data_IF_449994863807
#
_entry.id   IF_449994863807
#
_cell.length_a   1.000
_cell.length_b   1.000
_cell.length_c   1.000
_cell.angle_alpha   90.00
_cell.angle_beta   90.00
_cell.angle_gamma   90.00
#
_symmetry.space_group_name_H-M   'P 1'
#
loop_
_entity.id
_entity.type
_entity.pdbx_description
1 polymer ?
#
# COMPACT_ATOMS: atom_id res chain seq x y z
N UNK A 1 16.74 -23.88 -17.63
CA UNK A 1 15.30 -24.36 -16.27
C UNK A 1 16.24 -24.06 -15.37
N UNK A 2 15.80 -23.63 -14.25
CA UNK A 2 16.35 -23.39 -12.56
C UNK A 2 16.21 -24.88 -12.00
N UNK A 3 17.48 -25.77 -11.69
CA UNK A 3 17.04 -26.40 -10.68
C UNK A 3 16.42 -26.06 -9.10
N UNK A 4 15.47 -26.95 -8.84
CA UNK A 4 15.10 -26.85 -7.89
C UNK A 4 15.42 -26.80 -6.77
N UNK A 5 16.66 -26.89 -6.59
CA UNK A 5 17.98 -26.29 -5.26
C UNK A 5 18.20 -24.94 -5.25
N UNK A 6 17.96 -24.49 -6.88
CA UNK A 6 18.15 -23.01 -7.14
C UNK A 6 16.64 -22.25 -6.84
N UNK A 7 15.70 -22.60 -7.11
CA UNK A 7 14.42 -21.91 -7.06
C UNK A 7 14.12 -22.08 -4.95
N UNK A 8 14.69 -22.86 -4.51
CA UNK A 8 14.35 -23.22 -3.02
C UNK A 8 15.56 -22.10 -2.51
N UNK A 9 16.65 -22.18 -2.81
CA UNK A 9 17.69 -21.35 -2.59
C UNK A 9 17.21 -19.58 -2.67
N UNK A 10 16.50 -19.45 -3.91
CA UNK A 10 16.14 -17.91 -4.39
C UNK A 10 14.95 -17.38 -3.35
N UNK A 11 13.80 -18.74 -3.04
CA UNK A 11 12.88 -18.52 -2.26
C UNK A 11 13.53 -17.81 -0.81
N UNK A 12 14.41 -18.83 -0.11
CA UNK A 12 15.06 -18.36 1.22
C UNK A 12 15.31 -17.00 1.38
N UNK A 13 15.86 -16.66 0.22
CA UNK A 13 16.93 -15.50 -0.16
C UNK A 13 15.54 -14.31 -0.30
N UNK A 14 14.33 -14.62 -1.28
CA UNK A 14 13.48 -13.38 -0.97
C UNK A 14 12.63 -13.62 0.46
N UNK A 15 12.62 -14.48 1.08
CA UNK A 15 11.60 -14.27 2.55
C UNK A 15 12.98 -13.28 3.63
N UNK A 16 13.98 -13.80 3.38
CA UNK A 16 15.09 -12.98 4.39
C UNK A 16 14.89 -11.21 3.63
N UNK A 17 14.67 -11.31 2.63
CA UNK A 17 14.35 -9.97 2.16
C UNK A 17 13.11 -8.58 2.75
N UNK A 18 12.01 -9.72 2.37
CA UNK A 18 10.66 -9.65 2.42
C UNK A 18 10.57 -9.21 4.29
N UNK A 19 11.17 -9.91 5.33
CA UNK A 19 11.52 -10.07 6.73
C UNK A 19 12.21 -8.65 6.79
N UNK A 20 13.55 -8.95 6.13
CA UNK A 20 14.36 -7.10 6.58
C UNK A 20 13.11 -6.01 6.22
N UNK A 21 12.64 -6.06 5.23
CA UNK A 21 11.78 -4.86 4.81
C UNK A 21 10.30 -4.84 5.28
N UNK A 22 10.18 -5.94 6.13
CA UNK A 22 8.58 -5.47 6.84
C UNK A 22 9.41 -5.32 8.57
N UNK A 23 10.68 -5.49 8.60
CA UNK A 23 11.12 -4.99 10.28
C UNK A 23 11.33 -3.28 9.82
N UNK A 24 11.98 -2.84 9.13
CA UNK A 24 11.94 -1.46 8.57
C UNK A 24 10.87 -0.99 8.37
N UNK A 25 9.63 -1.23 7.95
CA UNK A 25 8.67 -0.74 7.80
C UNK A 25 8.39 -0.23 9.28
N UNK A 26 8.08 -1.51 9.95
CA UNK A 26 7.78 -1.46 11.69
C UNK A 26 8.78 -0.32 12.04
N UNK A 27 9.97 -0.26 12.08
CA UNK A 27 10.84 0.85 12.60
C UNK A 27 10.76 2.36 12.16
N UNK A 28 10.19 2.35 11.07
CA UNK A 28 9.87 3.76 10.36
C UNK A 28 8.32 3.77 10.67
N UNK A 29 7.49 3.38 11.30
CA UNK A 29 5.95 3.24 11.93
C UNK A 29 6.68 4.36 13.39
N UNK A 30 7.30 3.55 13.93
CA UNK A 30 7.94 3.90 15.55
C UNK A 30 8.22 5.52 15.77
N UNK A 31 9.19 5.69 14.57
CA UNK A 31 9.66 6.86 14.09
C UNK A 31 8.41 8.22 13.77
N UNK A 32 7.42 7.81 13.13
CA UNK A 32 6.71 8.26 12.86
C UNK A 32 5.49 8.65 13.61
N UNK A 33 4.87 8.26 14.90
CA UNK A 33 4.74 7.87 16.09
C UNK A 33 5.09 8.87 17.07
N UNK A 34 6.54 8.67 17.15
CA UNK A 34 7.05 9.47 17.81
C UNK A 34 7.24 10.78 17.97
N UNK A 35 7.29 11.22 16.56
CA UNK A 35 7.32 12.09 15.65
C UNK A 35 6.04 13.40 16.00
N UNK A 36 4.84 12.26 15.75
CA UNK A 36 3.70 12.62 15.82
C UNK A 36 3.51 13.36 17.12
N UNK A 37 3.77 12.65 18.08
CA UNK A 37 3.72 12.22 19.84
C UNK A 37 4.25 13.92 19.52
N UNK A 38 5.94 14.45 20.04
CA UNK A 38 6.42 15.95 19.73
C UNK A 38 5.56 16.33 19.29
N UNK A 39 5.38 16.20 18.29
CA UNK A 39 4.14 17.51 17.72
C UNK A 39 3.17 17.91 18.14
N UNK A 40 2.63 16.99 18.58
CA UNK A 40 1.18 17.23 19.67
C UNK A 40 1.41 18.34 20.62
N UNK A 41 3.10 17.94 21.63
CA UNK A 41 3.03 18.76 22.96
C UNK A 41 3.54 19.78 22.33
N UNK A 42 3.57 20.50 21.34
CA UNK A 42 4.01 21.99 20.94
C UNK A 42 2.59 22.47 21.00
N UNK A 43 2.73 24.09 21.48
CA UNK A 43 1.48 24.91 21.83
C UNK A 43 0.55 24.70 19.89
N UNK A 44 -0.76 24.58 20.03
CA UNK A 44 -1.42 24.54 18.48
C UNK A 44 -1.12 25.80 18.05
N UNK A 45 -0.93 25.73 16.66
CA UNK A 45 -0.80 26.96 15.69
C UNK A 45 0.64 28.03 15.75
N UNK A 46 1.20 27.28 16.77
CA UNK A 46 2.44 28.25 17.07
C UNK A 46 3.60 27.69 15.85
N UNK A 47 4.31 28.68 15.74
CA UNK A 47 5.63 28.20 15.15
C UNK A 47 5.87 27.12 14.49
N UNK A 48 6.71 26.68 15.91
CA UNK A 48 7.24 25.36 16.80
C UNK A 48 6.04 23.88 16.32
N UNK A 49 4.87 24.24 16.51
CA UNK A 49 3.98 23.13 16.26
C UNK A 49 3.77 23.27 14.44
N UNK A 50 4.05 24.21 13.78
CA UNK A 50 3.90 23.94 12.42
C UNK A 50 4.78 23.05 11.94
N UNK A 51 6.44 23.52 12.60
CA UNK A 51 7.58 22.90 12.05
C UNK A 51 7.65 21.70 12.61
N UNK A 52 7.18 21.24 13.74
CA UNK A 52 7.07 19.94 14.23
C UNK A 52 6.06 18.98 13.53
N UNK A 53 5.33 19.26 12.75
CA UNK A 53 3.86 19.06 11.63
C UNK A 53 4.49 18.68 10.36
N UNK A 54 5.49 19.74 9.97
CA UNK A 54 5.97 19.79 8.75
C UNK A 54 7.18 18.36 8.79
N UNK A 55 7.81 18.09 9.72
CA UNK A 55 9.01 17.10 10.08
C UNK A 55 7.96 15.44 10.50
N UNK A 56 7.02 15.75 10.94
CA UNK A 56 6.48 14.63 11.14
C UNK A 56 5.88 14.05 9.88
N UNK A 57 5.40 15.27 8.79
CA UNK A 57 4.86 14.78 7.16
C UNK A 57 5.71 14.38 6.55
N UNK A 58 6.98 14.62 6.90
CA UNK A 58 8.23 14.40 6.13
C UNK A 58 8.20 12.45 6.92
N UNK A 59 8.17 12.48 7.84
CA UNK A 59 8.48 11.11 8.21
C UNK A 59 7.19 10.37 7.97
N UNK A 60 6.09 10.49 7.62
CA UNK A 60 4.96 10.01 6.81
C UNK A 60 5.57 9.34 5.39
N UNK A 61 6.44 10.24 4.85
CA UNK A 61 6.69 9.87 3.28
C UNK A 61 7.79 8.81 3.21
N UNK A 62 8.73 9.03 3.84
CA UNK A 62 9.50 7.88 4.45
C UNK A 62 9.11 5.87 4.76
N UNK A 63 8.02 6.33 5.99
CA UNK A 63 7.16 5.11 6.27
C UNK A 63 6.18 4.70 4.93
N UNK A 64 5.99 5.36 4.09
CA UNK A 64 5.22 4.91 2.74
C UNK A 64 6.21 4.79 2.18
N UNK A 65 6.77 5.21 1.87
CA UNK A 65 8.03 4.30 0.96
C UNK A 65 8.89 2.83 1.03
N UNK A 66 9.17 2.63 2.63
CA UNK A 66 9.27 1.40 3.53
C UNK A 66 8.08 0.46 3.14
N UNK A 67 7.12 0.87 3.03
CA UNK A 67 5.97 0.27 2.91
C UNK A 67 6.02 -0.56 1.77
N UNK A 68 6.17 0.60 0.36
CA UNK A 68 6.45 0.46 -0.61
C UNK A 68 7.23 -0.97 -0.69
N UNK A 69 8.45 -0.81 -0.26
CA UNK A 69 9.53 -1.87 -0.41
C UNK A 69 9.00 -2.73 0.14
N UNK A 70 8.55 -2.94 1.14
CA UNK A 70 7.86 -3.91 1.96
C UNK A 70 6.78 -5.03 1.12
N UNK A 71 5.96 -4.23 0.27
CA UNK A 71 5.22 -4.96 -0.49
C UNK A 71 5.94 -5.37 -2.10
N UNK A 72 6.87 -4.30 -2.52
CA UNK A 72 7.36 -5.34 -3.40
C UNK A 72 8.60 -6.06 -3.10
N UNK A 73 8.55 -6.63 -1.94
CA UNK A 73 9.78 -7.68 -1.91
C UNK A 73 8.82 -9.01 -1.05
N UNK A 74 7.39 -8.68 -0.80
CA UNK A 74 6.27 -9.79 -0.42
C UNK A 74 6.12 -10.17 -1.88
N UNK A 75 5.78 -9.39 -2.61
CA UNK A 75 5.37 -9.21 -4.31
C UNK A 75 6.78 -10.40 -4.86
N UNK A 76 7.44 -10.39 -4.89
CA UNK A 76 8.55 -10.84 -5.34
C UNK A 76 8.70 -12.42 -4.59
N UNK A 77 8.54 -12.37 -3.40
CA UNK A 77 8.72 -13.32 -2.71
C UNK A 77 7.25 -14.96 -2.94
N UNK A 78 6.43 -14.16 -3.45
CA UNK A 78 5.08 -14.75 -3.87
C UNK A 78 5.74 -15.25 -5.11
N UNK A 79 6.32 -14.33 -5.89
CA UNK A 79 6.75 -14.64 -7.05
C UNK A 79 7.34 -15.74 -7.36
N UNK A 80 8.45 -15.87 -6.66
CA UNK A 80 9.34 -16.95 -6.24
C UNK A 80 8.78 -18.16 -5.59
N UNK A 81 7.87 -18.12 -5.04
CA UNK A 81 7.08 -19.34 -4.23
C UNK A 81 6.02 -19.96 -5.60
N UNK A 82 5.87 -18.83 -6.20
CA UNK A 82 4.66 -19.68 -7.48
C UNK A 82 5.51 -20.65 -8.17
N UNK A 83 6.59 -19.45 -8.90
CA UNK A 83 7.72 -20.36 -9.91
C UNK A 83 8.30 -22.06 -8.65
N UNK A 84 8.53 -21.92 -7.96
CA UNK A 84 8.61 -23.28 -7.43
C UNK A 84 7.42 -24.38 -7.01
N UNK A 85 6.84 -23.84 -7.03
CA UNK A 85 5.36 -24.77 -6.84
C UNK A 85 5.15 -25.33 -7.99
N UNK A 86 5.41 -24.65 -8.95
CA UNK A 86 5.04 -24.73 -10.56
C UNK A 86 5.57 -26.19 -11.34
N UNK A 87 7.02 -26.11 -10.11
CA UNK A 87 8.16 -26.71 -10.78
C UNK A 87 8.12 -28.03 -10.17
N UNK A 88 7.47 -28.01 -8.46
CA UNK A 88 7.35 -29.30 -7.44
C UNK A 88 5.61 -30.03 -7.82
N UNK A 89 5.18 -29.13 -8.58
CA UNK A 89 3.89 -29.74 -8.84
C UNK A 89 3.26 -30.39 -10.15
N UNK A 90 3.95 -29.34 -11.18
CA UNK A 90 3.24 -28.74 -12.20
C UNK A 90 1.95 -27.86 -12.24
N UNK A 91 1.83 -27.16 -13.42
CA UNK A 91 0.99 -26.14 -13.44
C UNK A 91 -0.33 -26.17 -13.04
N UNK A 92 -0.99 -27.46 -12.91
CA UNK A 92 -2.49 -27.93 -12.76
C UNK A 92 -2.45 -27.76 -11.34
N UNK A 93 -1.71 -27.83 -10.57
CA UNK A 93 -1.60 -28.33 -8.90
C UNK A 93 -2.91 -27.34 -8.08
N UNK A 94 -3.62 -27.66 -6.72
CA UNK A 94 -3.90 -26.43 -6.33
C UNK A 94 -3.30 -25.84 -5.49
N UNK A 95 -1.67 -26.36 -4.79
CA UNK A 95 -0.87 -25.70 -4.73
C UNK A 95 -0.13 -24.26 -5.46
N UNK A 96 -0.11 -24.68 -6.70
CA UNK A 96 0.15 -23.56 -7.59
C UNK A 96 -0.72 -22.59 -8.04
N UNK A 97 -2.21 -23.10 -8.07
CA UNK A 97 -2.90 -21.82 -7.97
C UNK A 97 -3.38 -21.20 -7.11
N UNK A 98 -3.10 -21.45 -5.69
CA UNK A 98 -3.10 -21.10 -4.39
C UNK A 98 -1.98 -20.07 -4.42
N UNK A 99 -0.44 -20.72 -4.83
CA UNK A 99 0.53 -19.53 -4.90
C UNK A 99 0.80 -18.40 -6.36
N UNK A 100 0.13 -18.83 -7.09
CA UNK A 100 -0.62 -17.66 -7.98
C UNK A 100 -1.70 -16.66 -7.84
N UNK A 101 -3.09 -17.32 -7.24
CA UNK A 101 -3.12 -16.22 -6.32
C UNK A 101 -3.02 -15.47 -5.09
N UNK A 102 -2.08 -15.42 -4.45
CA UNK A 102 -1.39 -14.72 -3.35
C UNK A 102 -0.14 -14.06 -4.04
N UNK A 103 0.05 -14.14 -5.28
CA UNK A 103 1.13 -13.25 -6.02
C UNK A 103 0.18 -12.15 -6.44
N UNK A 104 -0.88 -12.59 -7.10
CA UNK A 104 -1.55 -11.44 -7.69
C UNK A 104 -2.23 -10.79 -6.88
N UNK A 105 -2.69 -11.36 -5.64
CA UNK A 105 -3.56 -9.81 -4.35
C UNK A 105 -1.84 -9.40 -3.75
N UNK A 106 -0.80 -10.45 -4.11
CA UNK A 106 0.34 -8.98 -3.28
C UNK A 106 0.81 -8.20 -4.18
N UNK A 107 0.60 -8.53 -5.81
CA UNK A 107 1.13 -7.67 -6.81
C UNK A 107 -0.03 -6.30 -6.59
N UNK A 108 -1.18 -6.53 -6.05
CA UNK A 108 -2.53 -4.97 -5.97
C UNK A 108 -2.19 -4.58 -4.57
N UNK A 109 -1.21 -4.79 -3.32
CA UNK A 109 -1.46 -4.39 -1.91
C UNK A 109 -1.20 -3.12 -1.65
N UNK A 110 0.06 -2.29 -2.77
CA UNK A 110 0.13 -0.85 -3.05
C UNK A 110 -1.02 -0.35 -3.01
N UNK A 111 -2.22 -0.55 -3.78
CA UNK A 111 -3.36 -0.07 -3.93
C UNK A 111 -4.84 -0.16 -2.84
N UNK A 112 -4.26 -0.92 -1.80
CA UNK A 112 -5.39 -1.17 -1.07
C UNK A 112 -5.35 -0.58 0.38
N UNK A 113 -4.08 0.35 0.37
CA UNK A 113 -3.18 0.64 1.79
C UNK A 113 -3.97 1.55 2.86
N UNK A 114 -5.40 1.92 3.01
CA UNK A 114 -5.58 2.81 4.23
C UNK A 114 -6.65 2.60 4.55
N UNK A 115 -7.43 2.68 5.68
CA UNK A 115 -8.61 2.46 6.65
C UNK A 115 -9.60 3.86 6.16
N UNK A 116 -8.94 4.56 6.21
CA UNK A 116 -9.97 5.77 6.06
C UNK A 116 -10.27 6.66 4.65
N UNK A 117 -9.31 6.07 4.15
CA UNK A 117 -9.53 6.08 2.17
C UNK A 117 -8.40 4.82 1.70
N UNK A 118 -8.99 4.34 0.60
CA UNK A 118 -7.87 2.90 0.00
C UNK A 118 -7.57 3.84 -1.02
N UNK A 119 -5.91 4.49 -0.48
CA UNK A 119 -4.83 5.34 -1.44
C UNK A 119 -4.12 3.98 -1.94
N UNK A 120 -3.39 4.63 -3.24
CA UNK A 120 -2.28 4.29 -3.75
C UNK A 120 -1.28 4.97 -2.94
N UNK A 121 -0.12 3.99 -2.51
CA UNK A 121 1.12 4.75 -1.79
C UNK A 121 1.30 5.87 -2.59
N UNK A 122 1.42 5.79 -4.06
CA UNK A 122 1.74 7.28 -4.85
C UNK A 122 1.21 8.63 -4.10
N UNK A 123 -0.46 8.60 -4.19
CA UNK A 123 -1.16 9.28 -3.97
C UNK A 123 -1.28 9.87 -2.15
N UNK A 124 -0.82 9.07 -1.32
CA UNK A 124 -0.57 8.72 0.00
C UNK A 124 0.66 9.73 0.24
N UNK A 125 1.90 9.81 -0.71
CA UNK A 125 2.74 10.14 -0.63
C UNK A 125 3.01 11.70 -0.89
N UNK A 126 2.02 11.59 -2.04
CA UNK A 126 1.47 13.05 -2.55
C UNK A 126 0.75 14.00 -1.38
N UNK A 127 -0.15 13.10 -0.50
CA UNK A 127 -0.49 14.00 0.30
C UNK A 127 -0.28 14.26 1.89
N UNK A 128 0.90 13.32 1.74
CA UNK A 128 1.87 13.81 2.93
C UNK A 128 2.84 14.70 2.79
N UNK A 129 3.59 15.50 1.04
CA UNK A 129 3.83 16.35 0.22
C UNK A 129 3.01 17.64 0.88
N UNK A 130 2.03 17.67 0.41
CA UNK A 130 0.77 18.59 0.27
C UNK A 130 0.61 19.07 1.80
N UNK A 131 0.66 17.96 2.84
CA UNK A 131 0.78 18.73 3.98
C UNK A 131 1.93 19.25 4.62
N UNK A 132 2.99 18.49 4.40
CA UNK A 132 4.72 19.08 4.31
C UNK A 132 4.77 20.72 4.15
N UNK A 133 4.53 20.88 2.84
CA UNK A 133 4.76 21.85 2.69
C UNK A 133 3.43 23.34 3.08
N UNK A 134 2.24 22.75 2.86
CA UNK A 134 1.17 23.42 4.23
C UNK A 134 1.77 23.91 5.02
N UNK A 135 2.37 23.18 6.40
CA UNK A 135 2.84 23.43 7.27
C UNK A 135 4.15 24.52 7.37
N UNK A 136 5.16 24.14 6.58
CA UNK A 136 6.39 25.10 6.39
C UNK A 136 5.78 26.18 5.85
N UNK A 137 4.82 26.43 4.80
CA UNK A 137 4.50 27.91 4.65
C UNK A 137 3.64 28.54 5.67
N UNK A 138 3.00 27.65 6.81
CA UNK A 138 2.55 28.15 7.96
C UNK A 138 3.48 28.70 8.77
N UNK A 139 4.59 28.00 9.10
CA UNK A 139 5.87 28.82 9.68
C UNK A 139 6.28 29.50 9.47
N UNK A 140 6.36 29.55 7.87
CA UNK A 140 6.73 31.19 7.96
C UNK A 140 5.89 32.26 7.46
N UNK A 141 4.70 32.26 8.02
CA UNK A 141 3.67 33.16 7.45
C UNK A 141 2.90 33.33 6.79
N UNK A 142 3.53 32.75 5.47
CA UNK A 142 3.06 32.68 4.63
C UNK A 142 1.26 31.63 4.51
N UNK A 143 0.59 32.46 4.96
CA UNK A 143 -1.11 31.59 5.13
C UNK A 143 -1.32 31.45 4.24
N UNK A 144 -1.86 32.67 3.39
CA UNK A 144 -2.28 32.41 1.79
C UNK A 144 -2.30 31.80 1.08
N UNK A 145 -1.09 31.46 0.83
CA UNK A 145 -0.39 30.34 0.13
C UNK A 145 -0.18 28.71 0.53
N UNK A 146 -0.43 28.77 1.88
CA UNK A 146 -1.05 27.46 2.53
C UNK A 146 -2.64 27.07 2.90
N UNK A 147 -2.97 27.95 2.45
CA UNK A 147 -4.42 27.81 2.16
C UNK A 147 -4.31 27.17 0.93
N UNK A 148 -3.91 28.03 -0.03
CA UNK A 148 -4.47 27.47 -1.53
C UNK A 148 -3.75 25.76 -1.90
N UNK A 149 -2.71 25.83 -1.26
CA UNK A 149 -1.95 23.88 -0.73
C UNK A 149 -3.28 23.33 -0.17
N UNK A 150 -3.70 23.40 0.91
CA UNK A 150 -4.34 22.39 1.60
C UNK A 150 -5.81 22.93 0.59
N UNK A 151 -6.58 23.19 0.10
CA UNK A 151 -7.37 23.42 -1.07
C UNK A 151 -7.15 23.09 -1.79
N UNK A 152 -6.30 22.70 -2.52
CA UNK A 152 -5.97 21.54 -4.04
C UNK A 152 -5.66 20.30 -3.19
N UNK A 153 -4.84 20.10 -2.41
CA UNK A 153 -4.56 18.93 -1.53
C UNK A 153 -6.63 18.03 -1.69
N UNK A 154 -7.53 18.77 -0.69
CA UNK A 154 -8.88 18.00 -0.49
C UNK A 154 -9.85 17.98 -2.03
N UNK A 155 -9.51 19.16 -2.95
CA UNK A 155 -10.36 18.69 -3.95
C UNK A 155 -9.59 17.41 -4.89
N UNK A 156 -8.19 17.42 -4.57
CA UNK A 156 -7.58 15.38 -5.10
C UNK A 156 -8.37 14.78 -4.25
N UNK A 157 -8.06 14.73 -3.20
CA UNK A 157 -9.14 13.27 -1.79
C UNK A 157 -10.20 13.81 -2.29
N UNK A 158 -10.86 14.58 -2.22
CA UNK A 158 -12.62 14.47 -2.75
C UNK A 158 -12.76 14.09 -3.92
N UNK A 159 -12.07 14.21 -5.00
CA UNK A 159 -12.44 13.54 -6.52
C UNK A 159 -11.72 11.80 -6.56
N UNK A 160 -10.56 11.59 -5.63
CA UNK A 160 -10.31 10.27 -5.24
C UNK A 160 -11.44 9.83 -4.48
N UNK A 161 -11.83 10.05 -3.73
CA UNK A 161 -12.88 9.59 -2.50
C UNK A 161 -14.36 9.15 -3.68
N UNK A 162 -14.98 10.20 -4.24
CA UNK A 162 -16.06 9.88 -4.76
C UNK A 162 -15.87 9.34 -5.88
N UNK A 163 -15.05 9.35 -6.91
CA UNK A 163 -14.93 9.47 -8.13
C UNK A 163 -14.22 7.58 -8.76
N UNK A 164 -13.01 7.28 -7.68
CA UNK A 164 -12.53 5.57 -7.49
C UNK A 164 -13.60 4.89 -7.00
N UNK A 165 -13.28 3.76 -7.54
CA UNK A 165 -14.01 2.63 -6.69
C UNK A 165 -13.06 1.93 -5.09
N UNK A 166 -12.01 2.23 -4.95
CA UNK A 166 -11.23 2.26 -4.01
C UNK A 166 -11.71 1.32 -2.69
N UNK A 167 -12.77 1.46 -2.34
CA UNK A 167 -13.56 1.20 -0.79
C UNK A 167 -13.90 -0.25 -1.72
N UNK A 168 -14.58 -0.23 -2.22
CA UNK A 168 -15.24 -1.59 -2.91
C UNK A 168 -14.10 -2.39 -3.41
N UNK A 169 -12.88 -2.06 -4.06
CA UNK A 169 -11.83 -2.75 -4.85
C UNK A 169 -11.02 -2.88 -3.16
N UNK A 170 -10.93 -2.60 -2.11
CA UNK A 170 -10.29 -3.03 -1.04
C UNK A 170 -10.90 -3.93 -0.58
N UNK A 171 -12.08 -3.70 -0.15
CA UNK A 171 -13.28 -5.08 0.33
C UNK A 171 -13.09 -5.89 -0.22
N UNK A 172 -13.40 -6.04 -1.63
CA UNK A 172 -13.05 -7.52 -2.16
C UNK A 172 -11.68 -7.89 -2.13
N UNK A 173 -10.86 -7.37 -2.47
CA UNK A 173 -9.07 -7.68 -1.92
C UNK A 173 -8.82 -7.83 -0.62
N UNK A 174 -9.55 -7.71 0.42
CA UNK A 174 -9.75 -8.26 1.85
C UNK A 174 -9.96 -9.77 2.05
N UNK A 175 -11.98 -10.24 0.84
CA UNK A 175 -12.58 -11.03 1.02
C UNK A 175 -11.70 -12.21 0.11
N UNK A 176 -11.13 -11.61 -0.83
CA UNK A 176 -10.36 -12.56 -1.48
C UNK A 176 -9.20 -13.19 -0.56
N UNK A 177 -8.46 -12.60 0.11
CA UNK A 177 -7.40 -12.85 0.66
C UNK A 177 -7.42 -13.85 2.05
N UNK A 178 -8.74 -13.46 2.70
CA UNK A 178 -9.27 -14.65 3.80
C UNK A 178 -10.03 -15.63 3.11
N UNK A 179 -10.85 -15.54 1.41
CA UNK A 179 -10.93 -16.67 1.12
C UNK A 179 -10.07 -17.70 1.02
N UNK A 180 -8.48 -16.56 0.20
CA UNK A 180 -7.61 -17.90 -0.44
C UNK A 180 -6.92 -18.32 0.73
N UNK A 181 -6.59 -17.79 1.97
CA UNK A 181 -6.12 -18.28 3.20
C UNK A 181 -7.09 -19.27 3.83
N UNK A 182 -8.78 -19.83 3.73
CA UNK A 182 -9.43 -20.52 3.85
C UNK A 182 -9.22 -21.56 3.20
N UNK A 183 -8.98 -21.32 1.99
CA UNK A 183 -9.37 -22.83 0.94
C UNK A 183 -7.80 -23.32 1.26
N UNK A 184 -6.78 -22.85 1.31
CA UNK A 184 -5.26 -23.35 1.71
C UNK A 184 -5.34 -24.20 2.99
N UNK A 185 -6.21 -24.04 4.43
CA UNK A 185 -6.48 -24.54 5.74
C UNK A 185 -7.27 -25.91 5.48
N UNK A 186 -8.26 -25.03 4.19
CA UNK A 186 -9.80 -26.35 4.78
C UNK A 186 -9.79 -27.15 2.85
N UNK A 187 -9.28 -27.08 2.18
CA UNK A 187 -8.99 -27.76 0.72
C UNK A 187 -10.52 -27.48 0.26
N UNK A 188 -11.36 -26.11 0.28
CA UNK A 188 -12.40 -25.84 -0.15
C UNK A 188 -12.20 -24.56 -0.60
N UNK A 189 -12.60 -24.36 -2.03
CA UNK A 189 -12.20 -23.05 -3.20
C UNK A 189 -13.31 -22.39 -3.48
N UNK A 190 -14.22 -22.94 -2.36
CA UNK A 190 -15.89 -22.34 -2.84
C UNK A 190 -16.28 -20.67 -2.75
N UNK A 191 -15.48 -20.84 -1.61
CA UNK A 191 -15.72 -18.76 -0.96
C UNK A 191 -14.55 -17.98 -2.38
N UNK A 192 -13.24 -18.99 -2.51
CA UNK A 192 -12.43 -18.65 -3.15
C UNK A 192 -13.12 -17.77 -4.50
N UNK A 193 -14.06 -18.86 -5.15
CA UNK A 193 -14.37 -18.76 -6.73
C UNK A 193 -15.17 -17.82 -6.28
N UNK A 194 -15.88 -17.30 -5.50
CA UNK A 194 -17.01 -16.16 -5.70
C UNK A 194 -16.29 -15.26 -5.29
N UNK A 195 -15.20 -14.51 -4.45
CA UNK A 195 -14.55 -13.78 -3.48
C UNK A 195 -13.75 -13.22 -4.81
N UNK A 196 -12.92 -14.64 -5.97
CA UNK A 196 -12.21 -13.89 -6.66
C UNK A 196 -12.84 -13.52 -7.82
N UNK A 197 -14.22 -13.42 -8.15
CA UNK A 197 -14.91 -12.90 -9.70
C UNK A 197 -15.37 -11.50 -8.80
N UNK A 198 -15.80 -11.17 -7.60
CA UNK A 198 -15.94 -10.00 -7.31
C UNK A 198 -14.78 -9.13 -6.93
N UNK A 199 -13.54 -9.20 -6.61
CA UNK A 199 -12.43 -9.13 -6.55
C UNK A 199 -11.98 -8.39 -8.27
N UNK A 200 -11.78 -9.32 -9.00
CA UNK A 200 -11.76 -9.33 -10.54
C UNK A 200 -13.07 -7.70 -11.09
N UNK A 201 -13.84 -7.74 -10.79
CA UNK A 201 -14.74 -7.02 -11.51
C UNK A 201 -14.15 -5.73 -10.52
N UNK A 202 -14.21 -5.73 -9.63
CA UNK A 202 -13.54 -4.28 -9.00
C UNK A 202 -11.97 -3.85 -9.04
N UNK A 203 -11.44 -4.75 -9.59
CA UNK A 203 -10.01 -4.46 -10.33
C UNK A 203 -9.95 -3.89 -11.91
N UNK A 204 -10.82 -4.14 -12.43
CA UNK A 204 -11.44 -3.98 -14.03
C UNK A 204 -11.58 -2.54 -13.14
N UNK A 205 -12.48 -2.02 -13.24
CA UNK A 205 -12.98 -0.78 -12.67
C UNK A 205 -12.11 0.29 -12.06
N UNK A 206 -10.41 -0.59 -10.60
CA UNK A 206 -9.91 0.72 -10.50
C UNK A 206 -9.04 0.45 -11.33
N UNK A 207 -8.54 -0.20 -13.35
CA UNK A 207 -7.89 0.31 -13.58
C UNK A 207 -7.98 1.18 -14.63
N UNK A 208 -9.23 1.29 -15.01
CA UNK A 208 -10.36 2.50 -15.63
C UNK A 208 -10.15 3.16 -15.01
N UNK A 209 -9.99 3.63 -13.92
CA UNK A 209 -9.73 4.69 -12.78
C UNK A 209 -8.23 5.13 -12.97
N UNK A 210 -7.73 4.26 -12.33
CA UNK A 210 -5.97 4.73 -12.70
C UNK A 210 -5.34 5.94 -13.28
N UNK A 211 -5.56 5.96 -14.69
CA UNK A 211 -5.33 7.44 -15.64
C UNK A 211 -5.81 8.65 -15.33
N UNK A 212 -6.94 8.63 -14.90
CA UNK A 212 -7.77 10.00 -14.33
C UNK A 212 -7.36 10.34 -13.17
N UNK A 213 -6.85 9.24 -12.17
CA UNK A 213 -6.36 9.41 -10.47
C UNK A 213 -4.85 9.88 -10.74
N UNK A 214 -4.08 9.45 -12.07
CA UNK A 214 -2.73 9.90 -12.48
C UNK A 214 -2.97 11.54 -12.94
N UNK A 215 -3.87 11.84 -13.38
CA UNK A 215 -4.09 13.11 -13.98
C UNK A 215 -4.69 13.93 -13.13
N UNK A 216 -5.16 13.73 -12.03
CA UNK A 216 -5.47 14.63 -11.11
C UNK A 216 -4.18 15.10 -9.77
N UNK A 217 -3.57 13.93 -9.50
CA UNK A 217 -2.42 13.98 -9.07
C UNK A 217 -1.40 15.26 -9.43
N UNK A 218 -1.05 15.64 -10.98
CA UNK A 218 -0.33 16.64 -11.62
C UNK A 218 -1.13 18.02 -11.48
N UNK A 219 -2.13 18.30 -11.11
CA UNK A 219 -2.70 19.37 -10.36
C UNK A 219 -2.27 20.00 -9.06
#
# INVERSE_FOLDING_TARGET
>A
MSTESELQAKYSDAVKRWEAAKEATVASRVKKDEKEGLANEKPWGSREWYLAKAECSKVCIDWEEKREQEYSAEHKMCEVAANLMIHEHGGDSKEVQIAMGRRELTSMKEFVYSSFFPYWTAWAKLNHKARMLYWQLNAKGCVAAADDIDRAKDDFLYRIANESNGSGFREAWNAAVKALDKWEKQNDCTDWDETKSKYDAELEKWKEFQPKGEEYALI
#
